data_IF_575071471361
#
_entry.id   IF_575071471361
#
_cell.length_a   1.000
_cell.length_b   1.000
_cell.length_c   1.000
_cell.angle_alpha   90.00
_cell.angle_beta   90.00
_cell.angle_gamma   90.00
#
_symmetry.space_group_name_H-M   'P 1'
#
loop_
_entity.id
_entity.type
_entity.pdbx_description
1 polymer ?
#
# COMPACT_ATOMS: atom_id res chain seq x y z
N UNK A 1 32.43 15.59 -3.02
CA UNK A 1 33.18 16.70 -4.23
C UNK A 1 34.65 16.26 -4.34
N UNK A 2 35.01 15.16 -5.68
CA UNK A 2 36.26 15.57 -6.06
C UNK A 2 37.13 16.43 -5.71
N UNK A 3 38.55 16.80 -5.72
CA UNK A 3 39.32 17.62 -6.04
C UNK A 3 39.28 18.05 -7.20
N UNK A 4 39.40 19.26 -7.87
CA UNK A 4 39.86 19.50 -9.34
C UNK A 4 40.35 19.18 -10.09
N UNK A 5 41.14 18.36 -9.65
CA UNK A 5 42.80 17.93 -10.09
C UNK A 5 42.42 16.61 -10.51
N UNK A 6 41.51 15.67 -10.33
CA UNK A 6 41.12 14.22 -10.42
C UNK A 6 40.42 13.70 -11.23
N UNK A 7 40.85 13.62 -12.25
CA UNK A 7 39.85 12.92 -13.46
C UNK A 7 39.81 11.18 -13.03
N UNK A 8 38.36 11.07 -13.31
CA UNK A 8 37.67 9.80 -13.51
C UNK A 8 37.54 9.16 -14.56
N UNK A 9 38.22 8.30 -14.43
CA UNK A 9 37.95 7.03 -15.75
C UNK A 9 36.73 5.75 -15.52
N UNK A 10 35.91 6.16 -16.37
CA UNK A 10 34.65 4.76 -16.39
C UNK A 10 35.13 4.17 -17.34
N UNK A 11 35.26 2.49 -17.06
CA UNK A 11 35.20 1.78 -17.87
C UNK A 11 34.17 0.61 -17.87
N UNK A 12 33.61 -0.19 -19.06
CA UNK A 12 32.38 -0.76 -18.53
C UNK A 12 32.58 -2.10 -19.12
N UNK A 13 32.32 -2.84 -18.18
CA UNK A 13 32.98 -4.62 -19.06
C UNK A 13 30.91 -5.05 -18.61
N UNK A 14 30.97 -6.47 -19.64
CA UNK A 14 29.66 -7.02 -19.43
C UNK A 14 29.13 -6.63 -17.96
N UNK A 15 29.89 -7.37 -17.00
CA UNK A 15 29.04 -7.45 -16.30
C UNK A 15 29.97 -6.54 -14.70
N UNK A 16 30.98 -5.41 -15.21
CA UNK A 16 31.25 -4.99 -14.47
C UNK A 16 31.70 -3.35 -14.67
N UNK A 17 31.83 -2.79 -13.77
CA UNK A 17 32.32 -0.97 -13.90
C UNK A 17 33.29 -0.94 -13.12
N UNK A 18 34.62 -0.42 -13.79
CA UNK A 18 35.95 -0.53 -13.83
C UNK A 18 35.91 0.99 -13.34
N UNK A 19 36.39 1.85 -12.33
CA UNK A 19 36.43 3.17 -11.79
C UNK A 19 37.76 3.64 -11.55
N UNK A 20 38.76 4.45 -12.16
CA UNK A 20 39.74 4.30 -12.07
C UNK A 20 39.88 6.21 -11.52
N UNK A 21 41.25 6.48 -10.70
CA UNK A 21 41.22 7.75 -10.45
C UNK A 21 42.86 8.21 -10.88
N UNK A 22 42.69 9.44 -11.28
CA UNK A 22 44.08 10.13 -11.30
C UNK A 22 44.54 10.20 -10.27
N UNK A 23 44.09 10.68 -9.20
CA UNK A 23 45.11 10.16 -7.79
C UNK A 23 43.96 9.85 -6.66
N UNK A 24 44.81 9.30 -5.21
CA UNK A 24 44.18 8.66 -4.40
C UNK A 24 42.60 9.58 -4.27
N UNK A 25 41.99 9.12 -3.64
CA UNK A 25 40.74 9.71 -2.58
C UNK A 25 41.72 10.35 -1.28
N UNK A 26 41.21 11.33 -1.00
CA UNK A 26 41.11 11.61 0.56
C UNK A 26 40.76 11.34 1.31
N UNK A 27 40.99 11.15 2.90
CA UNK A 27 39.99 10.92 3.95
C UNK A 27 38.95 11.51 3.96
N UNK A 28 37.78 10.80 4.40
CA UNK A 28 36.40 11.76 4.49
C UNK A 28 35.90 12.25 2.56
N UNK A 29 36.40 12.08 1.52
CA UNK A 29 35.92 12.15 0.02
C UNK A 29 34.99 10.55 -0.02
N UNK A 30 33.89 10.77 -0.01
CA UNK A 30 32.54 10.22 -0.59
C UNK A 30 32.29 10.19 -1.74
N UNK A 31 32.71 8.86 -2.63
CA UNK A 31 31.90 8.52 -4.11
C UNK A 31 30.86 8.34 -4.01
N UNK A 32 30.12 9.07 -5.18
CA UNK A 32 28.69 7.97 -5.47
C UNK A 32 28.75 7.52 -6.80
N UNK A 33 28.37 6.33 -7.07
CA UNK A 33 28.35 6.02 -8.31
C UNK A 33 26.27 5.92 -8.37
N UNK A 34 26.21 6.14 -9.64
CA UNK A 34 24.82 6.33 -10.18
C UNK A 34 24.59 5.24 -11.46
N UNK A 35 24.18 4.12 -11.30
CA UNK A 35 23.53 3.75 -12.51
C UNK A 35 22.17 3.58 -13.16
N UNK A 36 22.09 3.62 -14.44
CA UNK A 36 20.90 4.01 -14.92
C UNK A 36 20.42 2.78 -15.93
N UNK A 37 19.69 2.02 -15.97
CA UNK A 37 19.26 1.25 -16.62
C UNK A 37 20.45 -0.27 -17.01
N UNK A 38 20.26 -0.73 -15.45
CA UNK A 38 21.25 -1.97 -15.74
C UNK A 38 20.40 -2.82 -15.40
N UNK A 39 20.73 -4.36 -16.38
CA UNK A 39 20.22 -5.26 -16.55
C UNK A 39 20.79 -6.36 -15.05
N UNK A 40 19.26 -6.35 -14.76
CA UNK A 40 19.86 -7.47 -13.79
C UNK A 40 19.40 -9.05 -14.31
N UNK A 41 20.29 -10.20 -13.30
CA UNK A 41 19.98 -11.44 -13.98
C UNK A 41 18.46 -11.69 -13.94
N UNK A 42 18.14 -12.09 -15.14
CA UNK A 42 16.64 -12.99 -15.21
C UNK A 42 16.32 -14.44 -14.49
N UNK A 43 16.51 -13.90 -13.19
CA UNK A 43 16.51 -15.35 -12.05
C UNK A 43 15.75 -14.55 -10.62
N UNK A 44 14.61 -15.01 -10.53
CA UNK A 44 14.14 -14.23 -9.12
C UNK A 44 15.72 -14.87 -7.94
N UNK A 45 15.57 -14.36 -6.96
CA UNK A 45 16.05 -14.33 -5.64
C UNK A 45 17.49 -12.94 -5.46
N UNK A 46 17.77 -12.90 -4.59
CA UNK A 46 18.30 -11.97 -3.91
C UNK A 46 19.59 -11.54 -4.97
N UNK A 47 20.36 -10.29 -4.91
CA UNK A 47 21.45 -9.81 -6.00
C UNK A 47 22.28 -8.81 -4.76
N UNK A 48 23.59 -9.04 -5.06
CA UNK A 48 24.29 -7.94 -3.95
C UNK A 48 25.09 -7.83 -5.24
N UNK A 49 25.58 -6.37 -4.87
CA UNK A 49 26.75 -5.40 -5.93
C UNK A 49 28.24 -5.61 -4.57
N UNK A 50 28.75 -6.46 -5.24
CA UNK A 50 30.28 -6.93 -5.01
C UNK A 50 31.36 -5.90 -5.38
N UNK A 51 32.25 -5.27 -5.04
CA UNK A 51 33.38 -4.62 -5.85
C UNK A 51 34.57 -5.15 -4.66
N UNK A 52 35.76 -4.42 -5.69
CA UNK A 52 36.90 -4.23 -4.79
C UNK A 52 37.75 -2.95 -5.11
N UNK A 53 38.59 -2.76 -3.89
CA UNK A 53 39.30 -1.26 -4.50
C UNK A 53 40.52 -1.65 -4.46
N UNK A 54 41.74 -0.70 -4.91
CA UNK A 54 43.20 -0.95 -4.59
C UNK A 54 43.17 0.21 -3.87
N UNK A 55 44.29 0.44 -2.88
CA UNK A 55 44.85 1.50 -2.17
C UNK A 55 45.72 1.80 -2.55
N UNK A 56 46.18 3.04 -2.29
CA UNK A 56 47.83 3.60 -2.58
C UNK A 56 48.73 2.89 -2.94
N UNK A 57 49.00 1.79 -2.02
CA UNK A 57 49.97 0.90 -1.51
C UNK A 57 50.00 -0.20 -2.23
N UNK A 58 49.17 -0.15 -3.61
CA UNK A 58 48.68 -1.58 -4.22
C UNK A 58 47.87 -2.79 -3.72
N UNK A 59 47.76 -2.53 -2.33
CA UNK A 59 46.85 -3.58 -1.50
C UNK A 59 45.54 -3.49 -2.00
N UNK A 60 45.25 -4.38 -2.75
CA UNK A 60 43.34 -4.75 -2.57
C UNK A 60 42.47 -5.11 -1.71
N UNK A 61 41.51 -4.69 -1.65
CA UNK A 61 40.18 -4.37 -0.54
C UNK A 61 39.31 -5.24 -1.12
N UNK A 62 37.96 -6.10 -0.31
CA UNK A 62 37.37 -5.90 -0.70
C UNK A 62 35.99 -4.94 -0.24
N UNK A 63 35.21 -4.31 -0.89
CA UNK A 63 34.20 -3.48 -0.56
C UNK A 63 32.95 -4.45 0.18
N UNK A 64 32.53 -3.84 1.45
CA UNK A 64 31.46 -4.26 2.09
C UNK A 64 30.20 -5.17 0.94
N UNK A 65 29.82 -5.76 0.62
CA UNK A 65 28.49 -6.11 0.01
C UNK A 65 27.49 -4.93 0.42
N UNK A 66 26.50 -5.03 -0.86
CA UNK A 66 25.21 -3.58 -0.34
C UNK A 66 24.76 -4.64 0.46
N UNK A 67 23.61 -3.92 0.39
CA UNK A 67 22.12 -4.03 0.61
C UNK A 67 21.38 -5.16 -0.08
N UNK A 68 20.95 -6.69 0.12
CA UNK A 68 19.97 -7.60 -0.73
C UNK A 68 19.12 -6.56 -1.86
N UNK A 69 18.87 -6.71 -3.04
CA UNK A 69 18.67 -6.18 -3.90
C UNK A 69 17.56 -7.70 -4.27
N UNK A 70 16.50 -7.51 -4.28
CA UNK A 70 15.23 -8.51 -4.40
C UNK A 70 14.92 -8.70 -5.80
N UNK A 71 15.51 -9.40 -6.72
CA UNK A 71 15.22 -9.80 -8.01
C UNK A 71 13.67 -10.67 -8.67
N UNK A 72 12.84 -10.20 -8.48
CA UNK A 72 11.31 -10.68 -9.02
C UNK A 72 11.32 -10.69 -10.58
N UNK A 73 10.98 -11.85 -11.14
CA UNK A 73 10.17 -11.29 -12.17
C UNK A 73 9.37 -10.70 -12.85
N UNK A 74 9.28 -10.46 -14.03
CA UNK A 74 8.12 -9.32 -14.45
C UNK A 74 7.31 -10.00 -14.57
N UNK A 75 5.91 -9.75 -13.97
CA UNK A 75 4.20 -10.26 -13.68
C UNK A 75 3.68 -10.35 -15.18
N UNK A 76 3.37 -11.66 -15.53
CA UNK A 76 2.35 -11.00 -17.09
C UNK A 76 2.21 -9.42 -17.33
N UNK A 77 1.06 -8.99 -16.19
CA UNK A 77 0.73 -7.73 -16.16
C UNK A 77 1.90 -6.91 -16.34
N UNK A 78 3.16 -6.99 -15.61
CA UNK A 78 3.95 -6.17 -15.86
C UNK A 78 4.67 -6.40 -17.70
N UNK A 79 4.78 -7.47 -18.17
CA UNK A 79 5.23 -7.98 -19.55
C UNK A 79 4.43 -7.08 -20.29
N UNK A 80 3.22 -6.91 -19.95
CA UNK A 80 2.35 -6.40 -21.04
C UNK A 80 2.18 -5.05 -21.20
N UNK A 81 2.14 -4.49 -20.01
CA UNK A 81 2.44 -2.99 -19.53
C UNK A 81 3.61 -2.58 -20.21
N UNK A 82 4.78 -3.08 -20.17
CA UNK A 82 6.11 -2.80 -21.25
C UNK A 82 5.69 -2.76 -22.56
N UNK A 83 5.50 -3.86 -23.09
CA UNK A 83 4.94 -4.37 -24.27
C UNK A 83 4.07 -2.77 -24.36
N UNK A 84 2.99 -2.63 -24.29
CA UNK A 84 1.75 -1.24 -24.57
C UNK A 84 2.40 -0.29 -25.06
N UNK A 85 3.54 0.31 -24.00
CA UNK A 85 4.44 0.88 -23.44
C UNK A 85 5.28 1.37 -24.66
N UNK A 86 5.56 0.42 -25.37
CA UNK A 86 6.47 0.39 -26.81
C UNK A 86 5.29 0.92 -27.85
N UNK A 87 4.20 0.53 -27.99
CA UNK A 87 3.68 0.83 -28.90
C UNK A 87 3.58 2.00 -29.28
N UNK A 88 3.64 2.35 -31.02
CA UNK A 88 3.55 3.73 -31.03
C UNK A 88 2.28 4.41 -30.84
N UNK A 89 1.26 3.94 -31.03
CA UNK A 89 -0.17 4.10 -30.49
C UNK A 89 -0.37 4.71 -29.08
N UNK A 90 0.17 3.76 -28.46
CA UNK A 90 0.26 4.48 -26.68
C UNK A 90 1.49 5.70 -26.34
N UNK A 91 2.26 5.40 -27.51
CA UNK A 91 3.21 6.82 -27.26
C UNK A 91 2.61 7.98 -27.66
N UNK A 92 1.93 7.66 -28.87
CA UNK A 92 0.85 9.05 -29.18
C UNK A 92 -0.22 9.04 -28.24
N UNK A 93 -0.81 8.17 -27.91
CA UNK A 93 -2.31 8.77 -26.54
C UNK A 93 -1.27 9.03 -25.47
N UNK A 94 -0.36 9.14 -25.09
CA UNK A 94 0.57 9.66 -23.43
C UNK A 94 1.33 10.75 -24.15
N UNK A 95 1.19 11.16 -25.23
CA UNK A 95 1.92 12.46 -25.44
C UNK A 95 0.97 13.77 -24.98
N UNK A 96 -0.45 13.47 -25.43
CA UNK A 96 -1.48 14.52 -24.83
C UNK A 96 -1.48 13.88 -23.30
N UNK A 97 -0.92 15.27 -22.05
CA UNK A 97 -0.82 15.87 -21.02
C UNK A 97 -1.97 15.22 -20.37
N UNK A 98 -3.08 15.30 -20.81
CA UNK A 98 -4.42 14.91 -20.11
C UNK A 98 -4.71 13.51 -19.84
N UNK A 99 -4.69 12.56 -21.35
CA UNK A 99 -5.23 11.26 -21.40
C UNK A 99 -3.83 9.98 -20.43
N UNK A 100 -2.40 11.00 -20.27
CA UNK A 100 -1.19 10.42 -19.70
C UNK A 100 -1.22 10.67 -18.09
N UNK A 101 -2.25 11.41 -18.07
CA UNK A 101 -2.39 11.61 -16.44
C UNK A 101 -3.48 11.07 -15.38
N UNK A 102 -4.44 10.79 -16.48
CA UNK A 102 -5.94 10.61 -16.01
C UNK A 102 -6.19 8.64 -16.86
N UNK A 103 -5.73 8.43 -18.35
CA UNK A 103 -5.81 7.14 -18.82
C UNK A 103 -4.45 6.65 -19.60
N UNK A 104 -3.42 6.41 -18.28
CA UNK A 104 -2.25 5.93 -19.09
C UNK A 104 -2.53 3.99 -19.17
N UNK A 105 -2.80 3.57 -20.48
CA UNK A 105 -2.61 2.36 -20.29
C UNK A 105 -2.03 1.21 -19.62
N UNK A 106 -0.47 1.27 -19.82
CA UNK A 106 0.51 0.63 -19.24
C UNK A 106 0.24 0.35 -17.80
N UNK A 107 0.22 1.95 -16.93
CA UNK A 107 -0.26 1.89 -15.85
C UNK A 107 -1.31 1.43 -15.11
N UNK A 108 -2.64 1.37 -15.72
CA UNK A 108 -3.51 0.61 -15.69
C UNK A 108 -3.85 -1.13 -15.79
N UNK A 109 -2.98 -1.63 -16.73
CA UNK A 109 -3.01 -2.84 -17.10
C UNK A 109 -1.54 -3.48 -15.69
N UNK A 110 -0.70 -2.35 -15.15
CA UNK A 110 0.34 -2.97 -14.29
C UNK A 110 -0.20 -3.23 -12.95
N UNK A 111 -1.41 -2.43 -12.84
CA UNK A 111 -2.30 -1.99 -11.93
C UNK A 111 -3.51 -3.39 -11.46
N UNK A 112 -3.74 -3.85 -12.63
CA UNK A 112 -4.51 -4.92 -12.51
C UNK A 112 -4.68 -5.60 -10.96
N UNK A 113 -3.49 -6.40 -11.36
CA UNK A 113 -3.15 -7.39 -10.09
C UNK A 113 -3.42 -6.95 -8.44
N UNK A 114 -3.08 -5.70 -8.47
CA UNK A 114 -2.79 -5.05 -7.28
C UNK A 114 -4.42 -4.83 -6.47
N UNK A 115 -4.90 -4.18 -7.72
CA UNK A 115 -6.02 -3.81 -7.15
C UNK A 115 -7.08 -5.33 -7.36
N UNK A 116 -7.20 -5.65 -7.82
CA UNK A 116 -7.83 -7.45 -7.95
C UNK A 116 -7.50 -8.05 -6.75
N UNK A 117 -6.33 -7.66 -5.91
CA UNK A 117 -5.95 -8.25 -4.78
C UNK A 117 -6.82 -7.55 -3.38
N UNK A 118 -6.78 -6.08 -3.37
CA UNK A 118 -7.43 -5.57 -2.86
C UNK A 118 -9.08 -5.15 -2.83
N UNK A 119 -9.50 -5.63 -4.30
CA UNK A 119 -10.88 -5.91 -4.01
C UNK A 119 -11.19 -6.61 -3.31
N UNK A 120 -10.62 -8.28 -3.64
CA UNK A 120 -10.76 -9.20 -3.25
C UNK A 120 -11.09 -9.45 -1.32
N UNK A 121 -9.70 -8.79 -1.23
CA UNK A 121 -10.16 -8.46 0.13
C UNK A 121 -10.99 -7.37 0.67
N UNK A 122 -11.19 -6.74 0.08
CA UNK A 122 -12.43 -5.65 0.56
C UNK A 122 -13.86 -6.33 0.63
N UNK A 123 -14.27 -7.24 -0.22
CA UNK A 123 -14.87 -8.02 -0.34
C UNK A 123 -14.98 -9.26 0.39
N UNK A 124 -14.05 -10.27 1.11
CA UNK A 124 -13.80 -10.66 2.49
C UNK A 124 -14.11 -10.02 3.62
N UNK A 125 -13.73 -8.78 3.84
CA UNK A 125 -13.87 -7.96 4.97
C UNK A 125 -15.64 -7.27 4.92
N UNK A 126 -16.16 -7.29 4.16
CA UNK A 126 -17.74 -6.92 3.92
C UNK A 126 -18.68 -7.90 4.33
N UNK A 127 -18.15 -9.40 3.60
CA UNK A 127 -19.08 -10.84 3.73
C UNK A 127 -18.48 -11.21 5.45
N UNK A 128 -17.73 -10.40 5.84
CA UNK A 128 -17.52 -11.08 7.56
C UNK A 128 -18.49 -10.06 8.28
N UNK A 129 -17.93 -8.90 7.77
CA UNK A 129 -18.46 -7.58 8.69
C UNK A 129 -19.92 -7.34 8.42
N UNK A 130 -20.57 -7.32 7.28
CA UNK A 130 -22.04 -7.88 7.34
C UNK A 130 -22.78 -8.17 8.01
N UNK A 131 -22.75 -9.65 8.18
CA UNK A 131 -23.54 -10.71 8.85
C UNK A 131 -23.02 -10.33 10.00
N UNK A 132 -22.01 -9.80 10.79
CA UNK A 132 -21.47 -9.55 12.25
C UNK A 132 -22.45 -8.37 12.14
N UNK A 133 -22.91 -7.41 11.63
CA UNK A 133 -23.56 -6.09 11.67
C UNK A 133 -25.28 -6.78 12.18
N UNK A 134 -26.00 -7.58 11.55
CA UNK A 134 -26.97 -7.64 11.49
C UNK A 134 -27.36 -8.08 13.25
N UNK A 135 -26.92 -9.02 13.89
CA UNK A 135 -27.35 -9.28 15.46
C UNK A 135 -27.13 -7.67 16.05
N UNK A 136 -26.19 -6.86 15.35
CA UNK A 136 -25.76 -5.86 16.40
C UNK A 136 -26.56 -4.54 16.14
N UNK A 137 -27.45 -4.77 14.89
CA UNK A 137 -28.33 -3.54 14.29
C UNK A 137 -30.07 -4.32 15.31
N UNK A 138 -29.38 -5.38 14.89
CA UNK A 138 -31.30 -5.89 16.06
C UNK A 138 -31.16 -5.96 17.10
N UNK A 139 -29.92 -5.83 17.88
CA UNK A 139 -30.11 -5.66 19.60
C UNK A 139 -30.10 -4.09 20.26
N UNK A 140 -29.45 -3.55 19.30
CA UNK A 140 -29.69 -2.05 18.99
C UNK A 140 -31.05 -1.34 19.18
N UNK A 141 -31.82 -2.10 18.03
CA UNK A 141 -33.34 -1.90 17.42
C UNK A 141 -34.29 -2.39 18.98
N UNK A 142 -33.71 -3.32 19.28
CA UNK A 142 -34.95 -3.71 20.17
C UNK A 142 -34.49 -2.73 21.99
N UNK A 143 -33.21 -2.64 22.07
CA UNK A 143 -32.53 -1.15 23.12
C UNK A 143 -33.69 -0.25 22.73
N UNK A 144 -33.84 0.40 21.10
CA UNK A 144 -34.88 1.73 20.73
C UNK A 144 -36.24 1.49 21.36
N UNK A 145 -36.31 0.09 21.27
CA UNK A 145 -38.15 0.37 21.29
C UNK A 145 -38.55 -0.23 22.91
N UNK A 146 -37.82 -0.81 23.61
CA UNK A 146 -37.42 -0.94 24.99
C UNK A 146 -38.25 0.18 25.58
N UNK A 147 -39.15 -0.36 26.69
CA UNK A 147 -39.49 0.66 27.58
C UNK A 147 -38.58 1.17 28.68
N UNK A 148 -37.63 0.85 28.77
CA UNK A 148 -36.18 1.29 29.49
C UNK A 148 -35.85 2.11 28.66
N UNK A 149 -35.86 4.13 29.51
CA UNK A 149 -34.97 4.97 29.05
C UNK A 149 -33.51 4.75 29.22
N UNK A 150 -33.09 3.71 29.89
CA UNK A 150 -31.64 3.56 29.80
C UNK A 150 -31.74 2.68 28.50
N UNK A 151 -31.84 1.76 28.15
CA UNK A 151 -31.86 0.84 26.75
C UNK A 151 -31.92 2.07 25.75
N UNK A 152 -32.64 2.63 25.75
CA UNK A 152 -33.20 3.42 24.51
C UNK A 152 -32.34 4.43 24.53
N UNK A 153 -31.92 5.18 25.45
CA UNK A 153 -30.68 6.23 25.27
C UNK A 153 -29.66 5.59 25.09
N UNK A 154 -28.64 4.82 25.24
CA UNK A 154 -28.00 3.60 25.56
C UNK A 154 -27.59 4.02 23.62
N UNK A 155 -28.96 3.44 22.84
CA UNK A 155 -28.45 2.86 21.75
C UNK A 155 -28.58 4.51 21.01
N UNK A 156 -29.47 5.26 21.51
CA UNK A 156 -29.92 6.06 20.49
C UNK A 156 -28.38 7.31 20.24
N UNK A 157 -27.20 7.36 21.54
CA UNK A 157 -26.13 7.34 21.41
C UNK A 157 -25.43 6.81 20.26
N UNK A 158 -25.80 5.35 20.50
CA UNK A 158 -24.78 4.68 19.68
C UNK A 158 -25.17 4.79 18.25
N UNK A 159 -26.16 5.18 17.97
CA UNK A 159 -26.91 5.15 16.35
C UNK A 159 -26.69 6.62 16.19
N UNK A 160 -26.66 7.30 17.08
CA UNK A 160 -26.21 9.21 16.64
C UNK A 160 -24.86 9.42 16.45
N UNK A 161 -23.76 8.95 17.08
CA UNK A 161 -22.47 9.06 17.14
C UNK A 161 -22.02 8.07 15.58
N UNK A 162 -22.22 7.11 15.54
CA UNK A 162 -21.68 6.47 14.40
C UNK A 162 -21.97 6.65 13.11
N UNK A 163 -23.43 7.20 12.99
CA UNK A 163 -24.16 7.55 12.09
C UNK A 163 -23.94 9.03 11.73
N UNK A 164 -23.62 9.85 12.53
CA UNK A 164 -23.22 11.07 12.40
C UNK A 164 -21.49 11.43 12.58
N UNK A 165 -20.83 10.30 12.29
CA UNK A 165 -19.51 10.55 11.89
C UNK A 165 -18.96 10.11 10.53
N UNK A 166 -18.37 10.50 9.89
CA UNK A 166 -17.89 10.05 8.24
C UNK A 166 -17.38 8.67 8.82
N UNK A 167 -17.41 7.28 8.08
CA UNK A 167 -16.95 6.28 8.39
C UNK A 167 -15.80 6.46 8.50
N UNK A 168 -14.98 7.06 7.00
CA UNK A 168 -13.89 7.12 6.96
C UNK A 168 -12.83 7.85 8.42
N UNK A 169 -13.52 8.92 9.21
CA UNK A 169 -13.03 8.93 9.86
C UNK A 169 -12.73 7.70 11.72
N UNK A 170 -13.80 7.42 11.36
CA UNK A 170 -14.00 5.86 12.80
C UNK A 170 -13.08 5.27 11.91
N UNK A 171 -12.45 4.61 10.74
CA UNK A 171 -11.85 3.73 10.58
C UNK A 171 -10.29 4.54 11.15
N UNK A 172 -9.93 5.88 10.40
CA UNK A 172 -8.88 6.12 11.05
C UNK A 172 -8.12 6.28 12.59
N UNK A 173 -9.34 6.69 13.47
CA UNK A 173 -9.27 6.60 14.80
C UNK A 173 -9.02 5.38 14.83
N UNK A 174 -9.68 3.87 14.40
CA UNK A 174 -9.47 2.52 14.92
C UNK A 174 -7.80 2.29 14.66
N UNK A 175 -7.54 2.79 13.73
CA UNK A 175 -6.39 2.26 13.07
C UNK A 175 -5.21 2.98 13.49
N UNK A 176 -4.89 3.88 13.92
CA UNK A 176 -4.30 5.15 14.52
C UNK A 176 -4.10 5.19 15.77
N UNK A 177 -5.16 5.44 16.29
CA UNK A 177 -5.76 6.05 17.73
C UNK A 177 -5.72 4.97 18.51
N UNK A 178 -6.39 3.17 18.36
CA UNK A 178 -6.15 2.47 19.25
C UNK A 178 -4.15 2.20 19.26
N UNK A 179 -3.82 2.06 18.53
CA UNK A 179 -2.30 1.35 19.19
C UNK A 179 -1.37 2.77 19.53
N UNK A 180 -2.16 4.06 19.90
CA UNK A 180 -1.64 4.86 20.63
C UNK A 180 -2.05 5.00 21.87
N UNK A 181 -2.85 4.12 22.18
CA UNK A 181 -3.36 3.70 23.17
C UNK A 181 -2.72 2.25 24.25
N UNK A 182 -1.75 1.76 23.25
CA UNK A 182 -1.38 0.43 23.71
C UNK A 182 -1.71 -0.77 23.08
N UNK A 183 -3.20 -0.78 22.41
CA UNK A 183 -4.39 -1.47 22.13
C UNK A 183 -4.04 -2.38 20.27
N UNK A 184 -3.00 -3.25 20.48
CA UNK A 184 -2.55 -3.27 19.03
C UNK A 184 -3.45 -4.87 18.75
N UNK A 185 -4.45 -4.63 17.68
CA UNK A 185 -5.34 -5.31 17.01
C UNK A 185 -5.07 -5.58 15.12
N UNK A 186 -5.13 -7.16 14.90
CA UNK A 186 -4.57 -7.31 13.36
C UNK A 186 -5.53 -6.48 13.05
N UNK A 187 -4.91 -6.06 11.76
CA UNK A 187 -6.04 -4.75 11.43
C UNK A 187 -7.39 -5.46 9.90
N UNK A 188 -7.23 -6.84 9.72
CA UNK A 188 -8.53 -6.87 9.49
C UNK A 188 -9.38 -7.41 10.30
N UNK A 189 -8.85 -7.68 11.42
CA UNK A 189 -10.56 -7.77 12.64
C UNK A 189 -10.71 -6.37 13.18
N UNK A 190 -9.50 -5.44 13.09
CA UNK A 190 -9.99 -4.35 13.12
C UNK A 190 -11.50 -3.63 12.23
N UNK A 191 -10.90 -3.74 10.98
CA UNK A 191 -11.56 -3.39 9.99
C UNK A 191 -13.03 -3.62 9.85
N UNK A 192 -12.79 -5.25 10.16
CA UNK A 192 -14.58 -5.83 10.42
C UNK A 192 -15.46 -5.38 11.58
N UNK A 193 -14.98 -5.15 12.19
CA UNK A 193 -15.21 -4.70 13.70
C UNK A 193 -15.74 -3.26 13.19
N UNK A 194 -14.80 -2.44 12.37
CA UNK A 194 -15.45 -1.37 12.28
C UNK A 194 -16.57 -0.98 11.64
N UNK A 195 -16.26 -1.96 10.59
CA UNK A 195 -17.51 -2.22 9.40
C UNK A 195 -19.20 -2.69 9.63
N UNK A 196 -18.71 -3.41 10.79
CA UNK A 196 -19.31 -3.88 11.67
C UNK A 196 -20.48 -3.31 12.86
N UNK A 197 -19.57 -2.49 13.15
CA UNK A 197 -20.24 -1.78 14.39
C UNK A 197 -21.23 -0.49 13.19
N UNK A 198 -20.18 -0.08 12.28
CA UNK A 198 -21.11 1.35 11.37
C UNK A 198 -22.07 0.78 10.66
N UNK A 199 -22.70 -0.51 9.95
CA UNK A 199 -23.55 -0.86 9.12
C UNK A 199 -24.29 -1.42 10.37
N UNK A 200 -23.83 -1.76 11.62
CA UNK A 200 -25.30 -2.13 12.66
C UNK A 200 -26.22 -0.64 13.00
N UNK A 201 -25.15 0.28 13.20
CA UNK A 201 -26.50 1.08 13.27
C UNK A 201 -27.21 1.71 12.53
N UNK A 202 -26.57 1.61 11.12
CA UNK A 202 -28.04 2.09 10.04
C UNK A 202 -29.02 0.77 10.10
N UNK A 203 -29.02 -0.71 10.00
CA UNK A 203 -29.57 -1.60 10.17
C UNK A 203 -30.33 -1.38 11.72
N UNK A 204 -29.80 -0.64 12.57
CA UNK A 204 -30.83 -0.65 13.46
C UNK A 204 -31.60 0.24 13.21
N UNK A 205 -31.87 1.38 12.62
CA UNK A 205 -32.73 1.95 12.16
C UNK A 205 -33.44 1.19 11.06
N UNK A 206 -33.14 0.62 10.55
CA UNK A 206 -33.92 -0.38 9.12
C UNK A 206 -34.85 -1.20 9.95
N UNK A 207 -34.34 -1.63 11.20
CA UNK A 207 -35.25 -2.96 11.84
C UNK A 207 -36.15 -2.17 12.92
N UNK A 208 -35.71 -1.20 13.49
CA UNK A 208 -37.07 -0.01 14.27
C UNK A 208 -38.06 0.29 13.34
N UNK A 209 -37.80 0.40 12.08
CA UNK A 209 -38.72 1.11 11.46
C UNK A 209 -39.61 0.32 10.72
N UNK A 210 -38.86 -1.22 10.10
CA UNK A 210 -39.79 -2.29 9.92
C UNK A 210 -40.99 -3.00 10.69
N UNK A 211 -40.14 -2.84 12.06
CA UNK A 211 -40.77 -3.57 13.73
C UNK A 211 -41.84 -2.23 13.72
N UNK A 212 -41.77 -0.99 13.46
CA UNK A 212 -42.81 -0.15 14.17
C UNK A 212 -43.98 0.25 12.76
N UNK A 213 -43.83 -0.50 11.98
CA UNK A 213 -44.53 -0.76 10.84
C UNK A 213 -45.65 -1.69 10.51
N UNK A 214 -45.07 -2.02 11.61
CA UNK A 214 -46.80 -3.64 11.90
C UNK A 214 -47.63 -2.75 12.15
N UNK A 215 -48.97 -3.13 11.48
CA UNK A 215 -50.04 -2.64 12.80
C UNK A 215 -50.26 -3.59 13.64
N UNK A 216 -50.85 -2.42 15.01
CA UNK A 216 -50.95 -3.02 16.20
C UNK A 216 -51.91 -4.33 16.31
N UNK A 217 -52.34 -4.82 15.22
CA UNK A 217 -53.66 -6.01 14.86
C UNK A 217 -53.45 -7.28 14.19
N UNK A 218 -52.10 -7.39 13.93
CA UNK A 218 -51.38 -8.24 13.34
C UNK A 218 -50.09 -9.08 14.88
#
# INVERSE_FOLDING_TARGET
>A
RLSPENTVTMNKGDASVDVSFSAPLQPGQRLRLEMYKVSLPNVNGEVFLTGTYTLADGNMLDLAPSPSIEVTHASPAERLSTWLGEQPAVQAWNSVTFLRLFFQPELIVSSIPVVAVGWLISLGLVLVGFPLAIPIGLVAAFMKIARSRILHVLAAIYTGVVRGTPLFLQIYIAFFGLPLLGIDINQYVLAIVVLAVNSGAYLCEIFRAGIQSIPKGQ
#
